data_IF_145103290121
#
_entry.id   IF_145103290121
#
_cell.length_a   1.000
_cell.length_b   1.000
_cell.length_c   1.000
_cell.angle_alpha   90.00
_cell.angle_beta   90.00
_cell.angle_gamma   90.00
#
_symmetry.space_group_name_H-M   'P 1'
#
loop_
_entity.id
_entity.type
_entity.pdbx_description
1 polymer ?
#
# COMPACT_ATOMS: atom_id res chain seq x y z
N UNK A 1 -43.64 1.39 -29.50
CA UNK A 1 -42.30 1.12 -28.26
C UNK A 1 -43.70 0.48 -27.07
N UNK A 2 -43.40 -0.47 -26.56
CA UNK A 2 -44.13 -1.17 -26.14
C UNK A 2 -43.99 -0.68 -24.12
N UNK A 3 -45.17 -0.56 -23.43
CA UNK A 3 -45.17 0.58 -22.14
C UNK A 3 -44.23 -0.37 -21.80
N UNK A 4 -44.13 -1.79 -21.64
CA UNK A 4 -42.52 -2.88 -20.63
C UNK A 4 -41.81 -2.06 -20.41
N UNK A 5 -40.99 -1.39 -21.80
CA UNK A 5 -40.07 -1.11 -22.10
C UNK A 5 -39.58 0.56 -21.08
N UNK A 6 -40.50 0.95 -21.33
CA UNK A 6 -41.18 2.50 -20.64
C UNK A 6 -40.45 2.17 -19.23
N UNK A 7 -41.64 1.20 -18.40
CA UNK A 7 -41.06 1.24 -17.07
C UNK A 7 -39.67 0.55 -17.06
N UNK A 8 -38.84 -0.63 -17.81
CA UNK A 8 -37.74 -0.86 -17.27
C UNK A 8 -37.08 -0.11 -17.15
N UNK A 9 -36.81 1.14 -18.40
CA UNK A 9 -36.02 2.86 -18.34
C UNK A 9 -36.12 3.06 -17.43
N UNK A 10 -36.95 3.41 -16.36
CA UNK A 10 -37.46 4.19 -15.08
C UNK A 10 -36.83 3.28 -14.39
N UNK A 11 -37.22 2.38 -14.02
CA UNK A 11 -36.52 1.48 -13.13
C UNK A 11 -34.95 1.88 -13.26
N UNK A 12 -34.73 1.67 -14.42
CA UNK A 12 -32.94 1.27 -14.43
C UNK A 12 -32.34 2.31 -13.86
N UNK A 13 -32.99 4.08 -13.99
CA UNK A 13 -32.76 5.04 -13.88
C UNK A 13 -32.62 5.38 -12.30
N UNK A 14 -33.35 4.61 -12.19
CA UNK A 14 -33.86 4.70 -10.27
C UNK A 14 -32.88 4.25 -9.68
N UNK A 15 -32.10 2.80 -10.38
CA UNK A 15 -31.31 1.81 -9.75
C UNK A 15 -30.20 2.67 -9.74
N UNK A 16 -30.05 3.24 -10.68
CA UNK A 16 -28.70 3.65 -10.75
C UNK A 16 -28.50 5.41 -10.20
N UNK A 17 -29.02 5.72 -9.74
CA UNK A 17 -29.38 7.23 -9.07
C UNK A 17 -29.30 6.69 -7.53
N UNK A 18 -30.07 5.68 -7.31
CA UNK A 18 -29.88 5.04 -5.49
C UNK A 18 -28.29 4.30 -5.59
N UNK A 19 -27.77 3.94 -6.49
CA UNK A 19 -26.45 3.30 -6.33
C UNK A 19 -25.71 4.75 -6.22
N UNK A 20 -25.91 5.66 -7.21
CA UNK A 20 -25.21 6.69 -6.82
C UNK A 20 -24.93 7.58 -5.37
N UNK A 21 -26.29 7.65 -5.12
CA UNK A 21 -26.58 8.31 -3.15
C UNK A 21 -25.86 7.10 -2.35
N UNK A 22 -25.77 5.75 -2.29
CA UNK A 22 -25.33 4.75 -1.62
C UNK A 22 -24.02 5.18 -1.56
N UNK A 23 -23.39 5.31 -2.87
CA UNK A 23 -21.89 4.84 -2.95
C UNK A 23 -21.33 6.90 -2.04
N UNK A 24 -22.15 7.81 -2.29
CA UNK A 24 -21.41 9.22 -2.35
C UNK A 24 -21.76 8.69 -0.39
N UNK A 25 -22.74 8.18 0.09
CA UNK A 25 -23.17 8.22 1.55
C UNK A 25 -21.99 7.49 2.00
N UNK A 26 -21.56 6.34 1.54
CA UNK A 26 -20.96 5.30 1.96
C UNK A 26 -19.08 6.22 2.03
N UNK A 27 -19.13 6.99 1.02
CA UNK A 27 -17.54 7.49 1.13
C UNK A 27 -17.59 8.53 2.23
N UNK A 28 -18.33 9.35 2.54
CA UNK A 28 -18.76 10.34 3.37
C UNK A 28 -18.95 9.53 5.04
N UNK A 29 -19.26 8.83 5.34
CA UNK A 29 -19.66 7.92 6.13
C UNK A 29 -18.17 6.89 6.47
N UNK A 30 -17.60 6.30 5.36
CA UNK A 30 -16.59 5.75 6.08
C UNK A 30 -15.33 6.45 4.98
N UNK A 31 -15.02 7.95 5.36
CA UNK A 31 -14.13 8.27 4.63
C UNK A 31 -12.76 7.47 4.46
N UNK A 32 -12.40 7.11 3.12
CA UNK A 32 -11.58 7.16 2.64
C UNK A 32 -10.75 5.36 3.14
N UNK A 33 -11.78 4.97 3.96
CA UNK A 33 -11.54 3.71 4.02
C UNK A 33 -12.05 2.21 3.30
N UNK A 34 -12.13 2.68 2.22
CA UNK A 34 -11.58 1.87 0.52
C UNK A 34 -10.06 1.92 1.17
N UNK A 35 -9.82 1.35 1.86
CA UNK A 35 -8.12 0.32 1.62
C UNK A 35 -8.09 -0.49 1.10
N UNK A 36 -8.76 -0.88 -0.04
CA UNK A 36 -8.54 -1.26 -0.81
C UNK A 36 -7.46 -1.01 -2.14
N UNK A 37 -6.13 -0.75 -1.67
CA UNK A 37 -4.94 -0.32 -2.88
C UNK A 37 -5.30 0.56 -4.03
N UNK A 38 -4.98 1.69 -3.26
CA UNK A 38 -3.81 2.60 -3.85
C UNK A 38 -3.00 1.40 -3.53
N UNK A 39 -2.70 0.57 -4.75
CA UNK A 39 -1.59 0.39 -5.23
C UNK A 39 -1.17 1.65 -5.66
N UNK A 40 -0.18 2.44 -4.47
CA UNK A 40 0.82 3.66 -4.45
C UNK A 40 1.42 3.01 -5.91
N UNK A 41 1.60 3.90 -6.58
CA UNK A 41 2.66 3.72 -7.88
C UNK A 41 3.83 3.15 -7.18
N UNK A 42 4.18 1.95 -7.29
CA UNK A 42 5.61 0.96 -6.68
C UNK A 42 6.38 1.98 -6.78
N UNK A 43 6.59 2.38 -6.14
CA UNK A 43 7.86 3.43 -5.61
C UNK A 43 8.64 2.26 -5.25
N UNK A 44 9.71 1.83 -6.49
CA UNK A 44 10.80 1.11 -6.65
C UNK A 44 11.62 1.30 -5.35
N UNK A 45 11.07 0.38 -4.18
CA UNK A 45 11.19 0.26 -2.41
C UNK A 45 13.09 0.09 -2.78
N UNK A 46 14.01 1.35 -1.64
CA UNK A 46 15.34 0.71 -2.01
C UNK A 46 15.40 -0.49 -1.49
N UNK A 47 15.84 -1.56 -2.63
CA UNK A 47 15.93 -2.91 -1.78
C UNK A 47 17.48 -2.61 -1.54
N UNK A 48 18.36 -2.37 -1.34
CA UNK A 48 19.65 -2.27 -1.04
C UNK A 48 19.69 -2.63 0.60
N UNK A 49 20.90 -3.16 1.16
CA UNK A 49 21.08 -3.98 2.63
C UNK A 49 21.33 -2.39 3.36
N UNK A 50 20.51 -2.57 4.59
CA UNK A 50 20.46 -1.51 5.80
C UNK A 50 22.14 -1.61 6.35
N UNK A 51 22.82 -2.91 6.21
CA UNK A 51 24.20 -2.94 6.68
C UNK A 51 25.04 -1.97 6.24
N UNK A 52 25.68 -1.25 7.20
CA UNK A 52 27.14 -0.22 6.56
C UNK A 52 27.74 -0.81 5.62
N UNK A 53 28.15 0.00 4.45
CA UNK A 53 28.83 -0.21 3.82
C UNK A 53 28.35 -1.44 2.54
N UNK A 54 27.30 -1.90 2.45
CA UNK A 54 26.61 -2.95 1.99
C UNK A 54 26.60 -2.80 0.99
N UNK A 55 26.76 -2.95 -0.70
CA UNK A 55 26.08 -2.70 -1.93
C UNK A 55 25.10 -3.83 -2.05
N UNK A 56 24.89 -5.05 -1.22
CA UNK A 56 24.05 -5.99 -1.77
C UNK A 56 22.47 -5.87 -1.97
N UNK A 57 21.40 -6.25 -2.25
CA UNK A 57 20.41 -6.77 -2.35
C UNK A 57 20.06 -7.20 -1.44
N UNK A 58 18.86 -6.57 -0.66
CA UNK A 58 18.02 -7.45 0.00
C UNK A 58 16.81 -8.36 -0.15
N UNK A 59 16.32 -9.68 0.43
CA UNK A 59 15.09 -9.87 0.10
C UNK A 59 13.91 -9.18 0.18
N UNK A 60 14.28 -7.67 0.86
CA UNK A 60 12.91 -7.10 0.91
C UNK A 60 12.56 -6.70 2.43
N UNK A 61 11.40 -5.92 2.35
CA UNK A 61 10.81 -5.08 3.64
C UNK A 61 10.15 -6.15 4.55
N UNK A 62 9.71 -7.61 3.87
CA UNK A 62 9.81 -9.01 5.25
C UNK A 62 11.21 -9.17 5.93
N UNK A 63 12.18 -9.29 5.02
CA UNK A 63 13.49 -9.50 5.98
C UNK A 63 14.35 -8.26 6.62
N UNK A 64 13.32 -7.32 6.88
CA UNK A 64 14.31 -6.09 7.55
C UNK A 64 15.14 -5.63 6.52
N UNK A 65 15.06 -5.35 4.90
CA UNK A 65 15.78 -4.98 4.14
C UNK A 65 17.73 -5.51 4.59
N UNK A 66 17.73 -6.71 5.08
CA UNK A 66 19.08 -7.34 5.18
C UNK A 66 19.24 -8.58 3.97
N UNK A 67 20.42 -8.27 3.17
CA UNK A 67 21.63 -9.65 2.56
C UNK A 67 21.39 -10.61 3.25
N UNK A 68 21.03 -11.95 2.55
CA UNK A 68 21.25 -12.71 2.92
C UNK A 68 22.70 -13.83 4.08
N UNK A 69 23.45 -12.79 3.57
CA UNK A 69 25.11 -12.72 3.92
C UNK A 69 25.07 -12.11 5.31
N UNK A 70 24.35 -11.04 5.75
CA UNK A 70 24.64 -10.41 6.75
C UNK A 70 23.41 -11.14 7.89
N UNK A 71 22.28 -11.69 6.95
CA UNK A 71 21.30 -12.12 8.23
C UNK A 71 21.81 -13.64 8.73
N UNK A 72 22.56 -14.19 8.29
CA UNK A 72 23.38 -15.33 8.21
C UNK A 72 24.95 -15.11 9.45
N UNK A 73 25.15 -14.00 9.29
CA UNK A 73 26.39 -13.73 9.77
C UNK A 73 25.91 -12.77 11.36
N UNK A 74 25.10 -11.95 11.40
CA UNK A 74 24.76 -10.79 11.96
C UNK A 74 23.51 -11.56 13.25
N UNK A 75 23.68 -11.25 14.71
CA UNK A 75 23.05 -11.08 15.52
C UNK A 75 21.54 -10.50 15.33
N UNK A 76 19.81 -10.74 15.59
CA UNK A 76 19.11 -9.97 15.41
C UNK A 76 19.90 -9.03 16.26
N UNK A 77 19.79 -8.71 17.37
CA UNK A 77 20.13 -7.61 17.98
C UNK A 77 21.31 -6.45 16.50
N UNK A 78 22.24 -7.12 16.32
CA UNK A 78 22.93 -5.93 15.31
C UNK A 78 22.42 -5.60 13.95
N UNK A 79 21.28 -6.54 13.46
CA UNK A 79 20.39 -6.36 12.38
C UNK A 79 19.58 -5.67 12.38
N UNK A 80 19.26 -5.62 14.36
CA UNK A 80 18.10 -4.27 14.39
C UNK A 80 18.61 -3.26 14.35
N UNK A 81 19.81 -2.86 15.21
CA UNK A 81 21.15 -1.69 15.00
C UNK A 81 21.28 -0.97 14.06
N UNK A 82 21.31 -2.24 12.72
CA UNK A 82 21.84 -1.53 11.13
C UNK A 82 20.58 -0.86 10.69
N UNK A 83 19.20 -1.72 11.01
CA UNK A 83 17.61 -0.88 10.69
C UNK A 83 17.43 0.39 11.20
N UNK A 84 17.92 0.74 12.49
CA UNK A 84 17.75 1.89 13.16
C UNK A 84 18.48 2.92 12.63
N UNK A 85 20.11 2.57 12.52
CA UNK A 85 20.71 3.76 12.06
C UNK A 85 20.33 4.41 10.66
N UNK A 86 20.13 3.14 9.96
CA UNK A 86 19.50 3.28 8.77
C UNK A 86 18.15 4.48 8.49
N UNK A 87 17.23 3.87 9.70
CA UNK A 87 16.33 4.72 9.70
C UNK A 87 16.48 6.47 9.89
N UNK A 88 17.36 6.71 11.10
CA UNK A 88 17.44 7.95 11.36
C UNK A 88 18.14 8.86 10.63
N UNK A 89 19.45 7.73 9.77
CA UNK A 89 19.46 8.60 8.79
C UNK A 89 19.10 9.33 7.57
N UNK A 90 18.21 8.25 7.22
CA UNK A 90 16.49 8.79 6.41
C UNK A 90 15.71 9.97 7.36
N UNK A 91 15.77 9.72 8.23
CA UNK A 91 15.15 10.85 8.70
C UNK A 91 15.59 12.23 9.03
N UNK A 92 17.28 12.35 9.33
CA UNK A 92 17.74 13.41 9.16
C UNK A 92 17.74 14.26 7.43
N UNK A 93 17.40 12.99 6.63
CA UNK A 93 17.63 13.78 4.90
C UNK A 93 16.18 13.49 4.52
N UNK A 94 15.47 13.37 5.63
CA UNK A 94 13.93 13.67 5.19
C UNK A 94 13.25 15.27 5.21
#
# INVERSE_FOLDING_TARGET
>A
MPANQRLSTLLDRFVDQLAGEIATRARRQFGSAAGLGRRGARHKLDMRCRVNGCKNRSRGPRFGYICDVHQAKLSKREQQAARDAWNEKRARHA
#
